data_IF_375181496946
#
_entry.id   IF_375181496946
#
_cell.length_a   1.000
_cell.length_b   1.000
_cell.length_c   1.000
_cell.angle_alpha   90.00
_cell.angle_beta   90.00
_cell.angle_gamma   90.00
#
_symmetry.space_group_name_H-M   'P 1'
#
loop_
_entity.id
_entity.type
_entity.pdbx_description
1 polymer ?
#
# COMPACT_ATOMS: atom_id res chain seq x y z
N UNK A 1 -19.97 -28.90 -20.42
CA UNK A 1 -20.96 -28.33 -21.71
C UNK A 1 -21.22 -29.24 -22.93
N UNK A 2 -22.13 -29.93 -23.00
CA UNK A 2 -21.98 -30.99 -24.24
C UNK A 2 -21.56 -29.92 -25.48
N UNK A 3 -20.72 -30.56 -26.15
CA UNK A 3 -21.03 -30.38 -27.37
C UNK A 3 -22.00 -31.10 -28.46
N UNK A 4 -23.00 -30.44 -28.69
CA UNK A 4 -24.15 -30.24 -29.00
C UNK A 4 -23.74 -31.06 -30.76
N UNK A 5 -23.62 -32.28 -30.85
CA UNK A 5 -23.13 -32.84 -31.86
C UNK A 5 -24.33 -32.75 -32.95
N UNK A 6 -24.14 -31.61 -33.91
CA UNK A 6 -24.04 -31.20 -35.15
C UNK A 6 -24.00 -31.72 -35.55
N UNK A 7 -24.55 -33.59 -36.12
CA UNK A 7 -24.58 -34.56 -36.70
C UNK A 7 -23.93 -34.31 -38.45
N UNK A 8 -22.81 -34.77 -38.62
CA UNK A 8 -22.53 -34.36 -39.75
C UNK A 8 -23.41 -35.18 -40.50
N UNK A 9 -23.54 -34.53 -41.72
CA UNK A 9 -23.89 -35.60 -42.63
C UNK A 9 -23.43 -36.71 -42.82
N UNK A 10 -24.18 -37.69 -44.07
CA UNK A 10 -23.86 -38.90 -44.19
C UNK A 10 -22.81 -38.84 -45.48
N UNK A 11 -21.34 -39.63 -45.22
CA UNK A 11 -20.84 -39.32 -46.71
C UNK A 11 -21.36 -39.20 -47.89
N UNK A 12 -20.62 -38.44 -48.77
CA UNK A 12 -21.72 -38.28 -50.04
C UNK A 12 -21.36 -40.02 -50.97
N UNK A 13 -20.29 -40.22 -50.86
CA UNK A 13 -20.22 -41.45 -51.42
C UNK A 13 -21.01 -42.52 -52.12
N UNK A 14 -22.07 -42.67 -50.95
CA UNK A 14 -23.10 -43.45 -51.42
C UNK A 14 -24.22 -43.17 -52.42
N UNK A 15 -24.06 -41.99 -52.61
CA UNK A 15 -24.52 -41.01 -53.92
C UNK A 15 -23.75 -40.57 -54.92
N UNK A 16 -22.45 -40.93 -55.06
CA UNK A 16 -21.34 -40.39 -55.71
C UNK A 16 -21.18 -42.01 -56.71
N UNK A 17 -21.25 -43.05 -56.16
CA UNK A 17 -20.42 -44.49 -56.58
C UNK A 17 -22.10 -44.79 -57.38
N UNK A 18 -23.45 -44.43 -57.00
CA UNK A 18 -24.76 -44.45 -57.93
C UNK A 18 -24.83 -44.10 -59.13
N UNK A 19 -24.46 -42.62 -58.84
CA UNK A 19 -23.95 -41.37 -59.96
C UNK A 19 -23.17 -42.11 -61.38
N UNK A 20 -21.92 -42.74 -59.99
CA UNK A 20 -20.82 -43.24 -61.62
C UNK A 20 -21.79 -44.20 -62.42
N UNK A 21 -22.45 -45.64 -61.54
CA UNK A 21 -22.77 -46.79 -61.81
C UNK A 21 -23.46 -46.31 -63.22
N UNK A 22 -24.54 -45.10 -62.84
CA UNK A 22 -25.56 -44.69 -64.08
C UNK A 22 -24.61 -44.25 -65.74
N UNK A 23 -23.35 -44.12 -65.64
CA UNK A 23 -22.27 -44.27 -66.73
C UNK A 23 -21.99 -45.73 -67.62
N UNK A 24 -22.14 -46.61 -66.80
CA UNK A 24 -21.69 -47.55 -67.26
C UNK A 24 -23.07 -48.21 -68.26
N UNK A 25 -22.82 -48.65 -69.26
CA UNK A 25 -23.28 -48.62 -70.81
C UNK A 25 -23.91 -49.88 -70.58
N UNK A 26 -25.56 -50.16 -70.52
CA UNK A 26 -26.12 -51.41 -70.46
C UNK A 26 -27.19 -51.69 -72.04
N UNK A 27 -26.74 -53.00 -72.39
CA UNK A 27 -27.85 -52.93 -73.92
C UNK A 27 -29.37 -52.72 -73.95
N UNK A 28 -29.97 -52.47 -72.77
CA UNK A 28 -31.39 -51.95 -72.84
C UNK A 28 -32.00 -50.75 -72.54
N UNK A 29 -31.09 -49.66 -71.91
CA UNK A 29 -31.45 -48.25 -71.13
C UNK A 29 -32.57 -47.80 -71.53
N UNK A 30 -33.34 -47.04 -70.86
CA UNK A 30 -34.47 -46.42 -71.75
C UNK A 30 -33.73 -45.19 -70.91
N UNK A 31 -33.94 -44.38 -71.85
CA UNK A 31 -33.33 -42.91 -71.78
C UNK A 31 -33.85 -42.11 -70.80
N UNK A 32 -35.11 -42.09 -70.63
CA UNK A 32 -35.93 -41.18 -69.60
C UNK A 32 -35.59 -41.96 -68.23
N UNK A 33 -36.19 -42.78 -67.84
CA UNK A 33 -35.41 -43.41 -66.75
C UNK A 33 -34.54 -43.02 -66.47
N UNK A 34 -33.08 -43.30 -66.97
CA UNK A 34 -31.61 -42.73 -66.54
C UNK A 34 -31.86 -41.50 -66.08
N UNK A 35 -33.07 -40.51 -67.10
CA UNK A 35 -32.81 -38.83 -66.54
C UNK A 35 -33.64 -38.31 -65.06
N UNK A 36 -34.54 -39.57 -65.14
CA UNK A 36 -34.90 -39.49 -63.83
C UNK A 36 -34.55 -39.94 -62.29
N UNK A 37 -33.18 -41.21 -62.55
CA UNK A 37 -32.92 -41.23 -61.39
C UNK A 37 -31.63 -40.39 -61.85
N UNK A 38 -30.70 -40.32 -62.54
CA UNK A 38 -30.27 -39.08 -62.12
C UNK A 38 -30.60 -37.73 -61.34
N UNK A 39 -31.75 -37.12 -61.74
CA UNK A 39 -32.08 -36.24 -61.05
C UNK A 39 -32.44 -36.19 -59.80
N UNK A 40 -32.82 -37.43 -59.56
CA UNK A 40 -33.28 -37.85 -58.11
C UNK A 40 -31.82 -37.76 -57.20
N UNK A 41 -30.86 -38.58 -57.76
CA UNK A 41 -29.52 -38.70 -57.00
C UNK A 41 -28.64 -37.03 -57.02
N UNK A 42 -28.76 -36.51 -57.92
CA UNK A 42 -28.43 -35.07 -57.95
C UNK A 42 -29.33 -33.65 -57.09
N UNK A 43 -30.72 -34.30 -56.89
CA UNK A 43 -31.55 -33.45 -55.91
C UNK A 43 -30.92 -33.65 -54.53
N UNK A 44 -30.49 -35.48 -54.21
CA UNK A 44 -30.16 -35.93 -52.99
C UNK A 44 -28.58 -35.55 -52.99
N UNK A 45 -27.67 -34.81 -53.84
CA UNK A 45 -26.45 -34.87 -53.46
C UNK A 45 -26.38 -33.48 -53.11
N UNK A 46 -27.45 -32.25 -54.10
CA UNK A 46 -28.11 -30.84 -53.44
C UNK A 46 -27.79 -31.02 -51.86
N UNK A 47 -28.98 -32.00 -51.86
CA UNK A 47 -29.72 -31.75 -49.98
C UNK A 47 -28.22 -32.09 -49.14
N UNK A 48 -27.17 -33.29 -49.69
CA UNK A 48 -26.65 -33.59 -48.52
C UNK A 48 -25.62 -31.87 -48.46
N UNK A 49 -25.15 -31.62 -49.71
CA UNK A 49 -24.25 -30.31 -49.79
C UNK A 49 -24.83 -28.94 -49.08
N UNK A 50 -26.02 -28.72 -48.83
CA UNK A 50 -27.28 -27.96 -48.02
C UNK A 50 -27.05 -28.37 -46.59
N UNK A 51 -26.70 -29.43 -46.36
CA UNK A 51 -26.35 -29.95 -44.95
C UNK A 51 -25.33 -29.72 -44.46
N UNK A 52 -24.49 -30.03 -45.14
CA UNK A 52 -23.10 -30.07 -44.96
C UNK A 52 -22.60 -28.36 -44.54
N UNK A 53 -23.45 -27.79 -45.87
CA UNK A 53 -22.80 -25.96 -45.40
C UNK A 53 -23.84 -25.51 -44.21
N UNK A 54 -24.61 -26.46 -43.63
CA UNK A 54 -25.62 -25.55 -42.61
C UNK A 54 -24.85 -26.26 -41.19
N UNK A 55 -23.95 -27.51 -41.34
CA UNK A 55 -23.17 -27.75 -39.84
C UNK A 55 -21.89 -27.55 -39.74
N UNK A 56 -21.39 -26.75 -41.01
CA UNK A 56 -20.12 -26.18 -41.33
C UNK A 56 -20.89 -24.60 -40.87
N UNK A 57 -21.41 -23.75 -40.79
CA UNK A 57 -21.91 -22.84 -40.32
C UNK A 57 -22.46 -22.46 -38.35
N UNK A 58 -23.16 -24.04 -38.15
CA UNK A 58 -23.46 -24.62 -36.74
C UNK A 58 -22.30 -24.23 -35.92
N UNK A 59 -21.40 -24.95 -36.47
CA UNK A 59 -19.85 -25.09 -35.69
C UNK A 59 -19.19 -23.84 -35.90
N UNK A 60 -18.92 -23.49 -36.72
CA UNK A 60 -18.82 -22.04 -37.00
C UNK A 60 -19.11 -20.86 -35.67
N UNK A 61 -20.42 -20.87 -35.58
CA UNK A 61 -21.17 -20.23 -34.68
C UNK A 61 -20.77 -20.24 -33.45
N UNK A 62 -21.11 -21.75 -32.45
CA UNK A 62 -21.01 -22.38 -31.94
C UNK A 62 -19.25 -22.02 -31.38
N UNK A 63 -18.15 -22.30 -31.81
CA UNK A 63 -16.98 -21.93 -31.75
C UNK A 63 -17.01 -20.40 -31.27
N UNK A 64 -17.16 -19.52 -32.32
CA UNK A 64 -17.32 -18.28 -32.16
C UNK A 64 -18.05 -17.50 -30.80
N UNK A 65 -19.03 -18.24 -30.34
CA UNK A 65 -19.99 -17.81 -29.19
C UNK A 65 -19.05 -18.42 -27.79
N UNK A 66 -18.57 -19.50 -27.88
CA UNK A 66 -17.72 -20.13 -26.92
C UNK A 66 -16.61 -19.22 -26.68
N UNK A 67 -15.82 -18.82 -28.08
CA UNK A 67 -14.51 -17.62 -27.81
C UNK A 67 -15.12 -15.93 -27.38
N UNK A 68 -16.40 -16.16 -27.80
CA UNK A 68 -16.95 -14.80 -27.16
C UNK A 68 -16.81 -14.85 -25.49
N UNK A 69 -17.90 -15.78 -25.13
CA UNK A 69 -17.74 -16.17 -23.39
C UNK A 69 -16.32 -16.02 -23.04
N UNK A 70 -15.52 -17.08 -23.49
CA UNK A 70 -13.92 -16.49 -22.88
C UNK A 70 -13.52 -15.54 -22.96
N UNK A 71 -13.74 -14.56 -23.78
CA UNK A 71 -12.84 -13.03 -23.82
C UNK A 71 -14.10 -12.50 -22.85
N UNK A 72 -15.27 -12.15 -22.76
CA UNK A 72 -16.00 -11.82 -21.56
C UNK A 72 -15.25 -12.02 -20.04
N UNK A 73 -15.17 -13.30 -20.03
CA UNK A 73 -14.39 -13.95 -19.00
C UNK A 73 -13.16 -13.73 -18.38
N UNK A 74 -12.37 -13.31 -19.89
CA UNK A 74 -11.15 -12.82 -19.53
C UNK A 74 -10.73 -11.20 -19.08
N UNK A 75 -11.94 -10.58 -19.73
CA UNK A 75 -12.48 -9.19 -19.45
C UNK A 75 -12.55 -8.98 -17.97
N UNK A 76 -13.35 -9.58 -17.55
CA UNK A 76 -13.47 -10.09 -15.99
C UNK A 76 -12.77 -10.12 -15.00
N UNK A 77 -11.57 -10.84 -15.55
CA UNK A 77 -10.25 -11.22 -14.97
C UNK A 77 -9.66 -10.06 -14.75
N UNK A 78 -9.37 -9.68 -15.74
CA UNK A 78 -8.53 -8.50 -15.56
C UNK A 78 -9.14 -7.36 -15.36
N UNK A 79 -10.06 -6.53 -15.22
CA UNK A 79 -10.74 -5.89 -14.05
C UNK A 79 -10.24 -6.17 -12.69
N UNK A 80 -10.99 -7.49 -12.22
CA UNK A 80 -10.31 -7.66 -10.66
C UNK A 80 -8.81 -7.94 -10.50
N UNK A 81 -8.24 -8.28 -11.29
CA UNK A 81 -6.13 -7.88 -11.17
C UNK A 81 -5.61 -6.66 -11.27
N UNK A 82 -6.83 -5.40 -11.93
CA UNK A 82 -6.26 -4.19 -11.86
C UNK A 82 -6.69 -3.66 -10.22
N UNK A 83 -8.02 -3.96 -10.24
CA UNK A 83 -8.36 -3.89 -8.58
C UNK A 83 -7.66 -4.18 -7.52
N UNK A 84 -7.36 -5.76 -7.82
CA UNK A 84 -6.12 -6.25 -6.48
C UNK A 84 -5.12 -5.69 -6.62
N UNK A 85 -4.46 -5.14 -7.76
CA UNK A 85 -3.12 -4.30 -7.39
C UNK A 85 -3.50 -2.90 -7.31
N UNK A 86 -4.45 -2.47 -7.38
CA UNK A 86 -4.45 -0.57 -6.89
C UNK A 86 -4.80 -1.41 -5.10
N UNK A 87 -5.42 -2.50 -4.55
CA UNK A 87 -5.97 -2.08 -3.36
C UNK A 87 -4.40 -2.08 -2.91
N UNK A 88 -3.27 -3.39 -3.57
CA UNK A 88 -2.38 -3.48 -2.57
C UNK A 88 -1.73 -2.40 -2.69
N UNK A 89 -1.09 -1.65 -4.08
CA UNK A 89 -0.90 -0.15 -3.28
C UNK A 89 -1.07 0.72 -2.50
N UNK A 90 -2.29 0.82 -2.04
CA UNK A 90 -2.89 2.04 -1.46
C UNK A 90 -2.86 0.88 0.08
N UNK A 91 -2.86 -0.06 0.13
CA UNK A 91 -2.47 -0.35 1.59
C UNK A 91 -1.28 -0.32 1.85
N UNK A 92 0.02 -0.84 0.79
CA UNK A 92 1.38 -0.33 1.18
C UNK A 92 1.27 0.81 1.82
N UNK A 93 0.43 2.01 0.71
CA UNK A 93 1.32 3.53 1.25
C UNK A 93 0.38 3.86 2.83
N UNK A 94 -0.53 3.27 3.16
CA UNK A 94 -1.05 3.34 4.57
C UNK A 94 -0.13 2.47 5.08
N UNK A 95 0.41 1.42 5.55
CA UNK A 95 1.80 1.12 5.70
C UNK A 95 2.76 1.96 5.76
N UNK A 96 3.18 2.42 4.63
CA UNK A 96 4.20 3.58 4.52
C UNK A 96 3.77 4.82 5.49
N UNK A 97 2.77 5.20 5.94
CA UNK A 97 2.65 5.90 6.76
C UNK A 97 3.36 5.84 8.44
N UNK A 98 4.54 6.09 8.41
CA UNK A 98 5.34 6.49 9.12
C UNK A 98 5.17 7.65 10.42
N UNK A 99 4.44 7.28 11.47
CA UNK A 99 4.20 8.50 12.77
C UNK A 99 5.23 9.01 13.14
N UNK A 100 5.59 10.13 13.23
CA UNK A 100 6.70 10.59 14.33
C UNK A 100 6.62 10.24 15.63
N UNK A 101 5.57 9.27 16.41
CA UNK A 101 5.81 9.00 17.71
C UNK A 101 6.80 7.37 17.75
N UNK A 102 6.77 7.12 16.62
CA UNK A 102 7.52 5.91 16.71
C UNK A 102 9.07 5.81 16.71
N UNK A 103 9.59 7.11 16.21
CA UNK A 103 10.69 7.44 16.67
C UNK A 103 10.93 8.35 17.66
N UNK A 104 10.31 8.88 18.49
CA UNK A 104 10.83 9.72 20.27
C UNK A 104 11.17 8.72 21.01
N UNK A 105 12.63 8.87 21.80
CA UNK A 105 12.94 8.36 22.57
C UNK A 105 11.69 8.11 23.97
N UNK A 106 11.32 6.89 24.31
CA UNK A 106 10.34 6.93 25.78
C UNK A 106 11.14 6.41 26.69
N UNK A 107 10.78 6.67 27.85
CA UNK A 107 10.87 5.43 28.98
C UNK A 107 10.29 4.17 28.62
N UNK A 108 11.23 3.41 29.48
CA UNK A 108 11.06 1.85 29.17
C UNK A 108 9.72 1.61 29.82
N UNK A 109 8.65 0.25 29.35
CA UNK A 109 7.87 -0.23 29.84
C UNK A 109 8.02 -0.31 31.48
N UNK A 110 8.92 -0.89 32.11
CA UNK A 110 8.88 -0.76 33.14
C UNK A 110 9.22 0.15 34.16
N UNK A 111 10.03 1.19 33.50
CA UNK A 111 10.51 2.93 34.32
C UNK A 111 8.56 3.71 33.96
N UNK A 112 8.10 3.46 33.33
CA UNK A 112 6.61 3.46 32.80
C UNK A 112 6.22 3.39 33.83
N UNK A 113 5.88 2.37 34.01
CA UNK A 113 4.83 1.33 35.57
C UNK A 113 5.39 2.20 36.61
N UNK A 114 6.70 2.33 37.01
CA UNK A 114 7.18 2.84 38.04
C UNK A 114 6.89 3.91 38.48
N UNK A 115 7.04 4.97 37.63
CA UNK A 115 7.31 6.19 37.46
C UNK A 115 5.66 7.50 37.11
N UNK A 116 5.31 6.34 36.43
CA UNK A 116 3.90 7.29 35.73
C UNK A 116 2.67 7.10 36.85
N UNK A 117 1.69 7.94 37.00
CA UNK A 117 0.74 8.53 37.99
C UNK A 117 0.04 6.95 37.79
N UNK A 118 -1.17 6.16 39.15
CA UNK A 118 -1.81 5.70 39.04
C UNK A 118 -3.00 5.72 38.17
N UNK A 119 -3.41 6.60 37.25
CA UNK A 119 -4.49 6.86 36.50
C UNK A 119 -4.05 6.53 35.27
N UNK A 120 -2.82 6.97 35.27
CA UNK A 120 -1.97 6.28 33.83
C UNK A 120 -1.81 4.04 33.83
N UNK A 121 -1.81 3.66 34.89
CA UNK A 121 -1.39 2.54 34.94
C UNK A 121 -2.52 2.04 35.45
N UNK A 122 -3.45 2.08 34.75
CA UNK A 122 -4.92 1.19 35.63
C UNK A 122 -4.76 -0.40 34.74
N UNK A 123 -5.34 -1.63 35.28
CA UNK A 123 -4.90 -2.59 34.33
C UNK A 123 -5.35 -3.25 33.40
N UNK A 124 -6.52 -2.39 33.08
CA UNK A 124 -7.68 -2.21 31.59
C UNK A 124 -6.40 -1.39 30.58
N UNK A 125 -5.77 -0.38 31.16
CA UNK A 125 -4.70 0.37 30.06
C UNK A 125 -3.64 -0.72 29.86
N UNK A 126 -2.92 -0.91 30.81
CA UNK A 126 -1.97 -2.10 30.76
C UNK A 126 -2.44 -3.53 29.89
N UNK A 127 -3.50 -3.81 29.62
CA UNK A 127 -4.14 -4.65 28.50
C UNK A 127 -4.55 -4.67 27.42
N UNK A 128 -4.31 -3.15 27.07
CA UNK A 128 -4.57 -2.48 25.41
C UNK A 128 -2.96 -2.33 24.90
N UNK A 129 -2.44 -1.99 24.24
CA UNK A 129 -1.43 -1.57 23.63
C UNK A 129 -1.68 -0.42 23.05
N UNK A 130 -2.65 0.02 22.53
CA UNK A 130 -2.88 1.28 22.01
C UNK A 130 -2.74 2.25 22.95
N UNK A 131 -3.80 2.04 24.20
CA UNK A 131 -3.72 2.73 25.36
C UNK A 131 -2.40 2.99 25.79
N UNK A 132 -2.14 1.93 26.45
CA UNK A 132 -0.45 1.82 26.48
C UNK A 132 0.46 3.13 26.13
N UNK A 133 0.56 2.89 25.29
CA UNK A 133 0.82 3.78 24.24
C UNK A 133 0.56 5.02 24.54
N UNK A 134 -0.70 5.68 24.07
CA UNK A 134 -0.90 6.93 24.27
C UNK A 134 -0.74 7.45 25.86
N UNK A 135 -0.97 6.14 27.19
CA UNK A 135 -0.46 7.12 28.26
C UNK A 135 0.79 7.53 28.64
N UNK A 136 2.10 6.62 27.73
CA UNK A 136 3.32 6.29 27.44
C UNK A 136 3.84 7.65 26.72
N UNK A 137 3.15 7.96 25.74
CA UNK A 137 3.42 9.54 25.67
C UNK A 137 2.60 10.90 25.88
N UNK A 138 1.51 10.52 26.58
CA UNK A 138 1.08 11.77 27.45
C UNK A 138 2.19 11.67 28.85
N UNK A 139 2.91 10.57 29.27
CA UNK A 139 3.91 11.39 30.61
C UNK A 139 5.11 11.77 29.76
N UNK A 140 5.66 11.07 28.72
CA UNK A 140 6.54 11.61 28.35
C UNK A 140 6.43 13.25 27.79
N UNK A 141 5.22 13.53 27.41
CA UNK A 141 5.12 14.97 27.11
C UNK A 141 5.12 16.26 28.59
N UNK A 142 4.55 15.07 29.82
CA UNK A 142 4.37 15.86 30.80
C UNK A 142 5.92 15.85 31.52
N UNK A 143 6.74 15.18 31.40
CA UNK A 143 7.90 15.11 32.33
C UNK A 143 8.93 16.07 31.26
N UNK A 144 8.80 16.03 30.15
CA UNK A 144 9.46 17.28 29.36
C UNK A 144 9.51 18.82 29.49
N UNK A 145 8.20 18.68 29.44
CA UNK A 145 7.46 20.23 30.03
C UNK A 145 7.90 20.66 31.83
N UNK A 146 8.11 19.72 32.07
CA UNK A 146 8.14 19.73 33.56
C UNK A 146 10.06 19.70 33.53
N UNK A 147 10.58 19.34 33.11
CA UNK A 147 12.07 19.05 32.77
C UNK A 147 12.77 20.81 32.08
N UNK A 148 11.67 21.46 31.18
CA UNK A 148 12.04 22.31 30.55
C UNK A 148 11.95 23.36 31.38
N UNK A 149 10.90 23.54 31.89
CA UNK A 149 10.32 24.66 33.32
C UNK A 149 11.18 24.57 34.17
N UNK A 150 11.80 23.31 34.91
CA UNK A 150 12.94 23.71 35.76
C UNK A 150 14.04 24.00 34.94
N UNK A 151 14.50 23.45 33.76
CA UNK A 151 15.78 23.95 32.85
C UNK A 151 15.63 26.02 33.55
N UNK A 152 14.42 26.26 32.33
CA UNK A 152 14.58 27.57 32.50
C UNK A 152 14.10 28.42 33.92
N UNK A 153 13.73 27.71 34.97
CA UNK A 153 13.94 28.22 36.62
C UNK A 153 15.56 28.19 36.79
N UNK A 154 16.29 27.05 36.62
CA UNK A 154 18.13 27.41 36.63
C UNK A 154 18.58 28.12 35.90
N UNK A 155 18.33 28.01 35.17
CA UNK A 155 18.80 29.19 33.98
C UNK A 155 18.69 30.57 34.87
N UNK A 156 17.21 30.67 34.79
CA UNK A 156 16.70 32.37 35.60
C UNK A 156 17.70 32.43 36.90
N UNK A 157 17.72 30.95 37.56
CA UNK A 157 18.75 31.82 39.39
C UNK A 157 20.08 31.76 38.97
N UNK A 158 20.72 31.01 38.05
CA UNK A 158 21.98 31.60 37.33
C UNK A 158 22.49 32.74 36.83
N UNK A 159 21.49 32.87 36.35
CA UNK A 159 21.54 34.41 35.53
C UNK A 159 21.63 36.04 36.97
N UNK A 160 20.56 35.58 37.87
CA UNK A 160 20.80 36.26 38.96
C UNK A 160 21.92 36.37 39.65
N UNK A 161 22.00 34.99 40.11
CA UNK A 161 23.38 34.87 40.86
C UNK A 161 24.98 35.18 40.37
N UNK A 162 24.81 35.38 39.24
CA UNK A 162 26.10 36.14 38.19
C UNK A 162 26.15 37.23 38.23
N UNK A 163 24.74 38.02 38.00
CA UNK A 163 24.49 38.97 38.29
C UNK A 163 24.73 40.17 39.93
N UNK A 164 24.40 39.04 40.90
CA UNK A 164 24.84 39.49 42.42
C UNK A 164 26.39 39.05 42.09
N UNK A 165 27.04 37.95 41.96
CA UNK A 165 28.45 38.12 41.62
C UNK A 165 29.23 38.94 41.30
N UNK A 166 28.47 39.71 40.10
CA UNK A 166 29.69 40.67 39.60
C UNK A 166 29.08 42.44 40.15
N UNK A 167 28.10 42.28 40.95
CA UNK A 167 28.05 43.34 41.95
C UNK A 167 28.54 43.14 43.00
N UNK A 168 28.60 42.52 43.93
CA UNK A 168 29.71 42.02 44.71
C UNK A 168 31.12 42.52 44.45
N UNK A 169 31.83 41.62 43.21
CA UNK A 169 33.13 42.12 42.76
C UNK A 169 33.58 43.46 42.53
N UNK A 170 32.17 44.41 41.89
CA UNK A 170 32.49 46.12 42.01
C UNK A 170 32.16 46.19 43.14
N UNK A 171 31.22 45.93 44.24
CA UNK A 171 31.40 46.76 45.48
C UNK A 171 33.30 46.39 46.48
N UNK A 172 33.52 45.11 45.94
CA UNK A 172 35.01 44.61 46.34
C UNK A 172 36.14 45.37 45.40
N UNK A 173 36.31 46.13 44.82
CA UNK A 173 36.84 46.65 43.64
C UNK A 173 36.80 48.26 44.51
N UNK A 174 35.83 48.68 44.42
CA UNK A 174 35.46 49.90 45.45
C UNK A 174 36.07 49.82 46.93
N UNK A 175 36.09 49.17 47.33
CA UNK A 175 36.55 48.87 49.11
C UNK A 175 37.94 48.63 48.72
N UNK A 176 38.53 48.30 47.91
CA UNK A 176 40.27 47.66 47.49
C UNK A 176 40.33 48.85 47.05
N UNK A 177 40.19 50.02 46.44
CA UNK A 177 40.58 51.28 46.14
C UNK A 177 40.17 52.36 47.12
N UNK A 178 39.48 52.38 47.75
CA UNK A 178 39.63 53.01 49.60
C UNK A 178 40.48 52.92 50.22
N UNK A 179 40.73 51.38 50.35
CA UNK A 179 41.84 50.96 51.06
C UNK A 179 43.13 51.12 50.55
N UNK A 180 43.15 51.03 49.67
CA UNK A 180 44.47 51.60 48.78
C UNK A 180 45.01 52.96 48.62
N UNK A 181 44.23 53.68 48.21
CA UNK A 181 44.28 55.49 49.17
C UNK A 181 44.21 55.61 50.40
N UNK A 182 43.73 54.86 51.73
CA UNK A 182 44.09 54.92 53.12
C UNK A 182 45.22 54.61 53.28
N UNK A 183 45.49 53.50 52.92
CA UNK A 183 47.05 53.06 52.78
C UNK A 183 48.33 54.24 52.52
N UNK A 184 47.97 55.01 51.02
CA UNK A 184 48.61 55.88 50.54
C UNK A 184 48.47 57.24 51.71
N UNK A 185 47.57 57.20 51.93
CA UNK A 185 47.54 58.59 53.16
C UNK A 185 48.38 58.55 53.93
N UNK A 186 48.09 57.37 54.71
CA UNK A 186 49.46 56.99 55.96
C UNK A 186 50.66 56.86 55.62
N UNK A 187 51.06 56.41 55.11
CA UNK A 187 52.83 56.49 54.60
C UNK A 187 52.64 57.84 54.25
N UNK A 188 51.76 58.69 53.12
CA UNK A 188 52.08 60.10 53.04
C UNK A 188 52.48 60.73 54.79
N UNK A 189 51.56 61.07 55.27
CA UNK A 189 51.80 61.23 56.95
C UNK A 189 52.17 60.73 57.93
N UNK A 190 53.04 59.31 58.01
CA UNK A 190 54.08 58.93 58.07
C UNK A 190 55.39 59.58 57.70
N UNK A 191 55.87 59.70 56.52
CA UNK A 191 56.90 60.39 55.89
C UNK A 191 56.86 61.49 55.82
N UNK A 192 55.87 62.71 56.69
CA UNK A 192 56.11 63.90 57.08
C UNK A 192 56.07 63.70 58.84
N UNK A 193 55.98 62.73 59.34
CA UNK A 193 56.18 62.51 61.03
C UNK A 193 57.63 62.10 61.32
N UNK A 194 58.40 61.69 60.04
CA UNK A 194 59.60 61.29 60.01
C UNK A 194 61.21 61.88 59.59
N UNK A 195 60.63 63.37 58.94
CA UNK A 195 62.07 63.93 58.54
C UNK A 195 60.97 65.46 59.34
N UNK A 196 62.34 65.71 60.46
CA UNK A 196 62.47 67.06 61.53
C UNK A 196 62.43 68.42 60.59
#
# INVERSE_FOLDING_TARGET
MAFDDAVLPPAPDAVIDKLRDLVTPHPNDDSTAIHIRAGALFARLKALNRAANAATRAHKQATADARHEMDQTYLGLQNLLYEKRHLEREIEKCRQFASIYQDIPLYAVEEFVMLAPEEARTEGVLADEHQLMLNRLSFELAERQRLDQRQKELLRQKEEMLKEGKAKLATMDSVQSQVDALIRMYKRKSQISCNP
#
